data_IF_073393718819
#
_entry.id   IF_073393718819
#
_cell.length_a   1.000
_cell.length_b   1.000
_cell.length_c   1.000
_cell.angle_alpha   90.00
_cell.angle_beta   90.00
_cell.angle_gamma   90.00
#
_symmetry.space_group_name_H-M   'P 1'
#
loop_
_entity.id
_entity.type
_entity.pdbx_description
1 polymer ?
#
# COMPACT_ATOMS: atom_id res chain seq x y z
N UNK A 1 -64.18 -33.22 23.83
CA UNK A 1 -64.88 -31.67 24.61
C UNK A 1 -64.34 -30.66 23.57
N UNK A 2 -65.23 -29.53 23.17
CA UNK A 2 -66.26 -29.57 22.94
C UNK A 2 -66.67 -28.44 21.36
N UNK A 3 -66.94 -28.68 20.20
CA UNK A 3 -68.40 -27.61 19.86
C UNK A 3 -67.61 -26.10 19.75
N UNK A 4 -67.34 -25.43 18.55
CA UNK A 4 -68.12 -25.32 16.99
C UNK A 4 -69.78 -25.12 17.54
N UNK A 5 -70.45 -24.31 16.75
CA UNK A 5 -70.23 -23.29 16.28
C UNK A 5 -71.58 -22.17 16.10
N UNK A 6 -71.31 -21.27 15.26
CA UNK A 6 -72.79 -20.49 15.04
C UNK A 6 -72.80 -18.68 14.13
N UNK A 7 -72.78 -19.02 13.00
CA UNK A 7 -73.94 -19.03 11.92
C UNK A 7 -74.93 -18.51 12.09
N UNK A 8 -75.42 -17.77 11.36
CA UNK A 8 -76.63 -17.10 10.66
C UNK A 8 -76.51 -16.16 9.79
N UNK A 9 -76.16 -16.24 8.02
CA UNK A 9 -77.68 -16.16 7.33
C UNK A 9 -78.46 -15.45 6.29
N UNK A 10 -77.84 -15.65 4.90
CA UNK A 10 -79.40 -15.13 4.01
C UNK A 10 -78.13 -14.68 2.71
N UNK A 11 -78.67 -15.38 1.72
CA UNK A 11 -79.68 -16.43 1.31
C UNK A 11 -80.08 -15.21 0.48
N UNK A 12 -80.60 -15.39 -1.33
CA UNK A 12 -80.21 -16.33 -2.14
C UNK A 12 -80.21 -15.70 -3.66
N UNK A 13 -79.50 -15.94 -4.50
CA UNK A 13 -80.04 -16.50 -5.92
C UNK A 13 -79.66 -16.33 -6.82
N UNK A 14 -79.63 -18.08 -7.66
CA UNK A 14 -79.72 -18.19 -9.19
C UNK A 14 -78.32 -17.77 -10.03
N UNK A 15 -77.96 -18.96 -11.21
CA UNK A 15 -77.02 -19.13 -11.99
C UNK A 15 -77.64 -18.59 -13.23
N UNK A 16 -76.85 -17.96 -14.51
CA UNK A 16 -76.71 -18.81 -15.82
C UNK A 16 -77.51 -19.95 -16.49
N UNK A 17 -78.00 -20.13 -17.68
CA UNK A 17 -77.37 -19.34 -18.94
C UNK A 17 -78.77 -18.92 -19.74
N UNK A 18 -78.69 -19.32 -21.03
CA UNK A 18 -78.09 -19.27 -22.34
C UNK A 18 -78.48 -18.73 -23.94
N UNK A 19 -77.65 -18.29 -24.92
CA UNK A 19 -77.74 -18.53 -26.48
C UNK A 19 -78.48 -17.41 -27.18
N UNK A 20 -77.87 -17.61 -28.50
CA UNK A 20 -79.08 -16.59 -29.45
C UNK A 20 -80.03 -17.03 -30.20
N UNK A 21 -80.56 -17.12 -31.30
CA UNK A 21 -80.07 -16.04 -32.54
C UNK A 21 -81.55 -14.98 -33.92
N UNK A 22 -80.88 -14.62 -34.96
CA UNK A 22 -81.34 -14.33 -35.82
C UNK A 22 -81.71 -13.01 -35.63
N UNK A 23 -82.14 -12.41 -37.60
CA UNK A 23 -81.63 -11.36 -38.15
C UNK A 23 -83.62 -11.31 -39.06
N UNK A 24 -84.41 -10.42 -40.00
CA UNK A 24 -83.42 -9.64 -40.77
C UNK A 24 -84.18 -7.82 -41.06
N UNK A 25 -83.44 -7.35 -42.14
CA UNK A 25 -83.43 -6.29 -43.35
C UNK A 25 -83.90 -5.15 -43.17
N UNK A 26 -83.23 -4.46 -44.02
CA UNK A 26 -83.02 -3.14 -44.94
C UNK A 26 -84.20 -2.18 -45.36
N UNK A 27 -83.93 -1.57 -46.40
CA UNK A 27 -82.60 -0.25 -46.53
C UNK A 27 -83.11 1.32 -46.62
N UNK A 28 -81.77 2.01 -46.72
CA UNK A 28 -81.81 3.03 -47.59
C UNK A 28 -81.31 4.18 -47.71
N UNK A 29 -80.15 4.36 -48.60
CA UNK A 29 -80.22 5.60 -49.27
C UNK A 29 -78.68 6.77 -48.51
N UNK A 30 -77.78 7.56 -49.31
CA UNK A 30 -76.61 7.73 -49.22
C UNK A 30 -76.21 9.08 -49.01
N UNK A 31 -75.11 10.19 -48.18
CA UNK A 31 -74.26 10.99 -48.35
C UNK A 31 -73.54 11.03 -46.78
N UNK A 32 -72.28 11.73 -47.03
CA UNK A 32 -71.66 12.14 -48.12
C UNK A 32 -70.01 12.42 -47.95
N UNK A 33 -69.38 12.04 -48.41
CA UNK A 33 -67.46 12.52 -48.38
C UNK A 33 -67.19 13.49 -47.99
N UNK A 34 -66.57 13.39 -46.79
CA UNK A 34 -66.16 14.66 -46.39
C UNK A 34 -65.03 15.38 -47.31
N UNK A 35 -66.23 16.78 -47.11
CA UNK A 35 -64.93 17.66 -48.04
C UNK A 35 -63.70 18.38 -48.01
N UNK A 36 -63.11 18.81 -48.82
CA UNK A 36 -61.80 19.00 -48.83
C UNK A 36 -61.97 20.78 -48.66
N UNK A 37 -61.43 21.60 -47.77
CA UNK A 37 -61.72 22.62 -47.44
C UNK A 37 -60.54 23.11 -48.40
N UNK A 38 -61.01 24.83 -49.00
CA UNK A 38 -59.93 25.04 -50.05
C UNK A 38 -58.63 25.25 -49.42
N UNK A 39 -57.68 25.46 -50.22
CA UNK A 39 -56.29 25.68 -49.79
C UNK A 39 -55.75 27.05 -49.33
N UNK A 40 -56.19 27.13 -48.45
CA UNK A 40 -55.72 28.40 -47.56
C UNK A 40 -54.42 28.44 -46.87
N UNK A 41 -53.87 29.69 -48.22
CA UNK A 41 -52.31 29.89 -48.30
C UNK A 41 -51.69 30.01 -47.19
N UNK A 42 -52.72 30.49 -46.05
CA UNK A 42 -52.23 30.45 -44.33
C UNK A 42 -51.72 28.82 -43.92
N UNK A 43 -52.38 28.24 -44.20
CA UNK A 43 -52.13 26.58 -43.51
C UNK A 43 -50.86 26.25 -44.52
N UNK A 44 -51.05 26.54 -45.66
CA UNK A 44 -49.55 26.07 -46.55
C UNK A 44 -48.39 26.67 -46.05
N UNK A 45 -48.82 27.86 -45.92
CA UNK A 45 -47.31 28.61 -45.28
C UNK A 45 -46.89 27.74 -43.60
N UNK A 46 -47.83 27.76 -43.16
CA UNK A 46 -47.70 26.71 -41.39
C UNK A 46 -47.38 25.51 -41.92
N UNK A 47 -47.69 24.88 -42.72
CA UNK A 47 -47.10 23.40 -42.97
C UNK A 47 -46.15 22.95 -43.87
N UNK A 48 -45.47 24.27 -44.40
CA UNK A 48 -44.21 24.53 -44.85
C UNK A 48 -43.30 25.00 -43.36
N UNK A 49 -43.69 25.90 -43.00
CA UNK A 49 -43.25 26.18 -41.44
C UNK A 49 -42.58 24.99 -40.74
N UNK A 50 -43.55 24.27 -40.52
CA UNK A 50 -43.61 22.89 -39.25
C UNK A 50 -42.76 21.83 -40.33
N UNK A 51 -42.73 21.63 -41.91
CA UNK A 51 -41.97 20.96 -42.61
C UNK A 51 -40.73 21.57 -42.39
N UNK A 52 -40.40 22.88 -42.41
CA UNK A 52 -39.03 23.54 -42.35
C UNK A 52 -38.31 22.93 -41.08
N UNK A 53 -39.24 23.05 -40.13
CA UNK A 53 -38.72 22.87 -38.08
C UNK A 53 -38.17 21.74 -38.12
N UNK A 54 -39.11 21.06 -38.69
CA UNK A 54 -39.18 19.25 -38.72
C UNK A 54 -37.65 18.95 -39.26
N UNK A 55 -37.38 19.38 -40.71
CA UNK A 55 -36.08 19.45 -41.53
C UNK A 55 -34.97 20.02 -40.89
N UNK A 56 -35.08 20.96 -40.04
CA UNK A 56 -34.16 21.96 -39.25
C UNK A 56 -33.57 20.77 -38.01
N UNK A 57 -34.51 20.47 -37.63
CA UNK A 57 -34.70 19.30 -36.18
C UNK A 57 -34.20 17.81 -36.92
N UNK A 58 -34.25 17.48 -37.34
CA UNK A 58 -33.89 16.42 -38.00
C UNK A 58 -31.98 16.17 -38.57
N UNK A 59 -32.11 17.72 -39.38
CA UNK A 59 -30.63 17.94 -39.73
C UNK A 59 -29.87 18.13 -38.70
N UNK A 60 -30.03 18.82 -37.72
CA UNK A 60 -29.25 19.06 -35.95
C UNK A 60 -29.44 17.84 -35.75
N UNK A 61 -30.19 16.86 -35.62
CA UNK A 61 -30.21 15.49 -34.68
C UNK A 61 -29.47 14.28 -35.47
N UNK A 62 -29.35 14.48 -36.61
CA UNK A 62 -28.65 13.80 -38.00
C UNK A 62 -27.15 14.43 -37.55
N UNK A 63 -26.89 15.69 -37.40
CA UNK A 63 -25.51 15.83 -37.59
C UNK A 63 -24.99 15.73 -35.82
N UNK A 64 -25.99 16.00 -34.60
CA UNK A 64 -25.74 15.14 -33.17
C UNK A 64 -25.41 13.72 -33.21
N UNK A 65 -26.29 12.88 -34.20
CA UNK A 65 -25.75 11.32 -34.08
C UNK A 65 -24.61 10.80 -34.85
N UNK A 66 -24.24 12.06 -35.55
CA UNK A 66 -22.71 11.41 -36.84
C UNK A 66 -21.45 11.86 -36.21
N UNK A 67 -21.56 13.19 -35.12
CA UNK A 67 -20.68 13.64 -34.88
C UNK A 67 -20.28 13.65 -33.39
N UNK A 68 -21.09 13.14 -32.35
CA UNK A 68 -20.92 13.11 -30.95
C UNK A 68 -21.62 11.65 -30.60
N UNK A 69 -20.60 11.22 -29.75
CA UNK A 69 -20.98 9.95 -28.84
C UNK A 69 -20.83 10.39 -27.13
N UNK A 70 -22.50 9.92 -27.11
CA UNK A 70 -22.88 10.35 -25.68
C UNK A 70 -22.93 9.45 -24.54
N UNK A 71 -22.95 9.27 -23.63
CA UNK A 71 -23.09 8.55 -22.64
C UNK A 71 -23.57 9.04 -21.04
N UNK A 72 -24.63 8.49 -20.71
CA UNK A 72 -25.27 9.09 -19.16
C UNK A 72 -24.58 8.46 -18.03
N UNK A 73 -24.34 6.98 -18.41
CA UNK A 73 -23.41 5.90 -17.57
C UNK A 73 -21.98 6.96 -17.24
N UNK A 74 -21.95 7.97 -16.33
CA UNK A 74 -20.66 8.21 -16.11
C UNK A 74 -20.51 8.99 -14.61
N UNK A 75 -19.70 8.67 -14.07
CA UNK A 75 -19.26 9.38 -13.02
C UNK A 75 -17.93 9.88 -12.46
N UNK A 76 -18.12 10.54 -11.68
CA UNK A 76 -16.89 11.81 -11.25
C UNK A 76 -16.11 10.59 -10.28
N UNK A 77 -15.19 10.01 -10.32
CA UNK A 77 -13.68 9.30 -9.56
C UNK A 77 -12.72 10.19 -9.11
N UNK A 78 -12.03 9.49 -7.90
CA UNK A 78 -11.15 10.24 -7.46
C UNK A 78 -10.61 9.75 -6.64
N UNK A 79 -9.47 9.58 -6.26
CA UNK A 79 -8.72 9.34 -4.86
C UNK A 79 -8.73 9.20 -3.38
N UNK A 80 -9.53 8.47 -3.21
CA UNK A 80 -10.41 8.03 -2.00
C UNK A 80 -8.92 7.38 -1.03
N UNK A 81 -8.04 7.88 -0.11
CA UNK A 81 -7.61 7.36 0.95
C UNK A 81 -7.76 6.87 2.04
N UNK A 82 -8.44 5.58 2.61
CA UNK A 82 -8.78 4.75 3.76
C UNK A 82 -7.95 5.56 4.69
N UNK A 83 -7.96 6.36 6.20
CA UNK A 83 -6.76 6.23 7.39
C UNK A 83 -7.46 5.30 8.16
N UNK A 84 -6.75 4.16 8.56
CA UNK A 84 -6.72 3.34 9.81
C UNK A 84 -5.99 3.59 10.76
N UNK A 85 -6.39 3.06 11.89
CA UNK A 85 -4.99 2.75 13.05
C UNK A 85 -4.50 1.85 13.04
N UNK A 86 -2.82 1.80 13.31
CA UNK A 86 -1.74 0.89 13.62
C UNK A 86 -1.69 0.14 14.55
N UNK A 87 -1.86 0.26 15.19
CA UNK A 87 -2.47 0.59 16.64
C UNK A 87 -3.57 -0.15 17.44
N UNK A 88 -3.82 -0.65 18.71
CA UNK A 88 -5.07 -0.30 19.77
C UNK A 88 -5.04 0.61 20.91
N UNK A 89 -5.72 0.92 20.90
CA UNK A 89 -6.06 1.94 22.19
C UNK A 89 -7.49 2.78 22.18
N UNK A 90 -7.92 3.37 22.89
CA UNK A 90 -8.95 4.07 23.47
C UNK A 90 -8.59 5.54 22.59
N UNK A 91 -9.69 6.03 22.02
CA UNK A 91 -9.19 7.32 21.64
C UNK A 91 -9.41 8.50 22.18
N UNK A 92 -8.46 9.24 22.57
CA UNK A 92 -8.55 10.29 23.77
C UNK A 92 -9.41 11.62 23.00
N UNK A 93 -9.10 11.85 21.89
CA UNK A 93 -9.52 13.07 21.15
C UNK A 93 -9.11 13.04 19.32
N UNK A 94 -10.72 13.66 19.24
CA UNK A 94 -10.34 14.13 17.87
C UNK A 94 -10.50 15.26 17.16
N UNK A 95 -9.64 15.35 16.42
CA UNK A 95 -9.31 16.84 15.68
C UNK A 95 -10.02 17.27 14.30
N UNK A 96 -10.50 16.29 14.13
CA UNK A 96 -11.20 16.74 12.46
C UNK A 96 -12.68 16.67 12.83
N UNK A 97 -13.42 17.45 11.90
CA UNK A 97 -15.26 17.63 11.60
C UNK A 97 -15.43 16.86 10.21
N UNK A 98 -16.60 16.19 10.12
CA UNK A 98 -16.36 15.75 8.73
C UNK A 98 -17.06 16.75 7.65
N UNK A 99 -16.06 16.79 6.34
CA UNK A 99 -16.28 17.65 5.30
C UNK A 99 -15.07 18.51 5.25
N UNK A 100 -14.15 18.94 6.60
CA UNK A 100 -13.19 19.32 6.28
C UNK A 100 -12.36 19.28 5.73
N UNK A 101 -11.18 20.83 5.11
CA UNK A 101 -10.09 20.18 4.64
C UNK A 101 -9.04 20.27 5.65
N UNK A 102 -8.24 19.37 5.56
CA UNK A 102 -6.77 19.15 5.97
C UNK A 102 -5.97 18.80 5.15
N UNK A 103 -4.31 19.15 5.95
CA UNK A 103 -3.33 18.99 5.23
C UNK A 103 -2.30 17.74 5.59
N UNK A 104 -1.45 17.62 4.10
CA UNK A 104 -0.33 15.87 4.85
C UNK A 104 0.16 16.26 6.21
N UNK A 105 0.18 15.43 7.37
CA UNK A 105 1.07 15.42 8.26
C UNK A 105 0.02 16.14 9.46
N UNK A 106 -1.47 16.52 9.47
CA UNK A 106 -2.56 17.11 10.23
C UNK A 106 -3.09 15.55 11.11
N UNK A 107 -3.17 16.19 12.25
CA UNK A 107 -3.46 15.02 13.32
C UNK A 107 -5.05 14.70 12.92
N UNK A 108 -5.43 13.27 12.97
CA UNK A 108 -6.57 13.07 12.95
C UNK A 108 -7.21 12.79 14.13
N UNK A 109 -7.02 11.60 14.88
CA UNK A 109 -7.19 11.27 15.84
C UNK A 109 -6.24 10.94 17.22
N UNK A 110 -5.53 10.79 18.60
CA UNK A 110 -4.87 10.97 19.47
C UNK A 110 -5.49 9.62 20.54
N UNK A 111 -4.98 8.72 20.66
CA UNK A 111 -5.11 7.35 21.13
C UNK A 111 -4.44 7.41 22.17
N UNK A 112 -4.78 7.07 23.69
CA UNK A 112 -4.40 7.02 25.04
C UNK A 112 -2.71 7.03 24.91
N UNK A 113 -1.94 7.77 25.43
CA UNK A 113 -0.40 6.73 24.91
C UNK A 113 0.04 6.46 26.30
N UNK A 114 -0.66 6.25 27.15
CA UNK A 114 -0.07 5.44 28.78
C UNK A 114 0.48 4.37 28.64
N UNK A 115 0.38 3.10 27.92
CA UNK A 115 0.45 1.98 27.89
C UNK A 115 1.83 1.84 26.99
N UNK A 116 1.50 2.78 26.07
CA UNK A 116 3.09 2.51 24.97
C UNK A 116 4.11 3.30 26.20
N UNK A 117 3.70 4.32 26.46
CA UNK A 117 5.10 5.39 27.23
C UNK A 117 5.65 4.15 28.49
N UNK A 118 4.70 3.66 29.67
CA UNK A 118 4.91 2.23 30.38
C UNK A 118 6.23 0.97 29.84
N UNK A 119 5.60 1.13 28.47
CA UNK A 119 6.80 0.27 27.98
C UNK A 119 7.60 0.52 27.44
N UNK A 120 8.00 2.38 26.95
CA UNK A 120 9.23 2.60 26.70
C UNK A 120 9.90 3.16 27.98
N UNK A 121 9.55 3.01 29.34
CA UNK A 121 10.22 3.67 30.78
C UNK A 121 10.74 1.89 30.84
N UNK A 122 9.98 1.06 30.40
CA UNK A 122 10.39 -0.47 30.83
C UNK A 122 11.43 -0.89 30.26
N UNK A 123 11.29 -0.64 28.83
CA UNK A 123 12.76 -0.94 28.20
C UNK A 123 13.98 -0.28 28.42
N UNK A 124 13.49 1.36 28.87
CA UNK A 124 14.85 1.93 28.90
C UNK A 124 15.67 1.75 30.43
N UNK A 125 14.49 1.46 31.25
CA UNK A 125 15.36 0.73 32.52
C UNK A 125 16.21 -0.84 32.04
N UNK A 126 15.76 -1.16 31.44
CA UNK A 126 16.23 -2.55 31.20
C UNK A 126 17.23 -2.24 30.33
N UNK A 127 17.89 -1.28 29.28
CA UNK A 127 18.79 -0.90 29.09
C UNK A 127 19.52 -0.76 30.17
N UNK A 128 19.65 0.32 31.01
CA UNK A 128 19.99 0.79 32.11
C UNK A 128 20.93 -0.80 32.79
N UNK A 129 19.64 -1.50 33.18
CA UNK A 129 20.31 -2.54 34.12
C UNK A 129 21.63 -3.38 32.78
N UNK A 130 21.18 -3.62 31.96
CA UNK A 130 22.06 -4.40 30.91
C UNK A 130 23.45 -3.91 30.28
N UNK A 131 23.54 -2.46 30.74
CA UNK A 131 24.31 -1.90 30.84
C UNK A 131 25.22 -1.69 32.01
N UNK A 132 24.69 -1.81 33.50
CA UNK A 132 25.62 -2.33 34.24
C UNK A 132 26.19 -3.79 34.44
N UNK A 133 25.40 -4.85 33.14
CA UNK A 133 26.04 -5.79 33.40
C UNK A 133 27.31 -6.16 32.15
N UNK A 134 27.24 -4.67 31.16
CA UNK A 134 28.68 -4.83 30.69
C UNK A 134 29.79 -4.04 31.45
N UNK A 135 29.22 -3.16 32.00
CA UNK A 135 30.10 -2.29 33.46
C UNK A 135 31.28 -4.23 34.45
N UNK A 136 29.92 -4.56 34.93
CA UNK A 136 30.67 -5.63 35.50
C UNK A 136 31.47 -6.52 34.46
N UNK A 137 30.94 -7.02 33.52
CA UNK A 137 31.99 -7.58 32.70
C UNK A 137 33.34 -7.17 32.45
N UNK A 138 33.41 -5.63 31.90
CA UNK A 138 34.50 -4.91 32.09
C UNK A 138 34.98 -5.12 32.94
N UNK A 139 34.91 -4.54 34.38
CA UNK A 139 35.96 -4.91 35.80
C UNK A 139 35.84 -6.70 35.98
N UNK A 140 35.45 -7.59 35.43
CA UNK A 140 36.08 -9.16 35.28
C UNK A 140 36.93 -9.34 34.37
N UNK A 141 37.02 -8.57 33.47
CA UNK A 141 38.06 -8.42 32.36
C UNK A 141 39.44 -7.85 33.12
N UNK A 142 39.03 -7.03 33.66
CA UNK A 142 40.40 -6.39 34.53
C UNK A 142 40.76 -6.83 35.60
N UNK A 143 39.70 -7.76 36.59
CA UNK A 143 40.40 -8.95 37.08
C UNK A 143 41.17 -9.98 36.46
N UNK A 144 40.84 -10.74 35.68
CA UNK A 144 41.68 -11.87 35.05
C UNK A 144 42.82 -11.62 34.40
N UNK A 145 42.82 -9.79 33.84
CA UNK A 145 44.35 -9.35 32.99
C UNK A 145 45.03 -9.45 34.27
N UNK A 146 44.58 -8.80 35.68
CA UNK A 146 45.39 -9.24 36.89
C UNK A 146 46.34 -10.24 36.91
N UNK A 147 44.98 -11.16 36.86
CA UNK A 147 45.56 -12.94 37.19
C UNK A 147 46.46 -13.29 36.11
N UNK A 148 46.71 -13.06 34.56
CA UNK A 148 47.03 -12.87 34.00
C UNK A 148 48.81 -12.63 33.86
N UNK A 149 48.80 -11.05 34.02
CA UNK A 149 49.85 -10.44 34.50
C UNK A 149 50.81 -11.29 36.00
N UNK A 150 50.04 -11.44 36.47
CA UNK A 150 50.80 -12.81 38.09
C UNK A 150 50.91 -13.63 37.45
N UNK A 151 50.23 -14.34 36.56
CA UNK A 151 51.16 -15.44 36.07
C UNK A 151 52.24 -15.37 35.12
N UNK A 152 51.85 -14.27 34.76
CA UNK A 152 53.17 -13.93 33.77
C UNK A 152 54.44 -13.95 34.67
N UNK A 153 54.37 -12.64 35.43
CA UNK A 153 55.01 -12.42 36.61
C UNK A 153 55.76 -14.15 37.11
N UNK A 154 55.12 -15.16 37.49
CA UNK A 154 55.57 -16.22 37.77
C UNK A 154 56.18 -17.10 37.06
N UNK A 155 55.72 -17.34 35.64
CA UNK A 155 56.75 -17.45 34.38
C UNK A 155 58.36 -16.85 34.31
N UNK A 156 58.61 -16.12 34.65
CA UNK A 156 59.93 -14.83 34.53
C UNK A 156 60.36 -14.99 36.23
N UNK A 157 59.80 -15.69 36.80
CA UNK A 157 60.42 -16.05 38.40
C UNK A 157 60.87 -17.58 37.87
N UNK A 158 60.17 -18.35 37.74
CA UNK A 158 60.83 -19.45 37.00
C UNK A 158 62.06 -19.85 36.27
N UNK A 159 61.73 -18.89 35.23
CA UNK A 159 62.59 -18.43 34.41
C UNK A 159 63.86 -17.95 34.72
N UNK A 160 64.08 -17.32 36.08
CA UNK A 160 65.27 -16.69 36.51
C UNK A 160 65.74 -18.36 37.42
N UNK A 161 65.04 -19.01 38.15
CA UNK A 161 65.44 -20.06 38.75
C UNK A 161 66.12 -21.09 37.80
N UNK A 162 65.38 -21.46 36.62
CA UNK A 162 65.74 -22.62 35.78
C UNK A 162 67.36 -22.00 35.47
N UNK A 163 67.61 -20.31 35.23
CA UNK A 163 68.99 -20.23 34.36
C UNK A 163 69.81 -20.05 35.91
N UNK A 164 69.94 -20.15 36.80
CA UNK A 164 70.32 -20.76 37.60
C UNK A 164 70.72 -21.61 38.49
N UNK A 165 69.82 -22.87 38.03
CA UNK A 165 70.01 -24.36 38.32
C UNK A 165 70.71 -24.57 36.95
N UNK A 166 70.34 -24.24 35.93
CA UNK A 166 71.34 -24.47 34.38
C UNK A 166 73.04 -24.24 34.61
N UNK A 167 73.22 -22.81 35.35
CA UNK A 167 74.44 -22.56 35.30
C UNK A 167 75.06 -22.97 36.77
N UNK A 168 74.39 -23.50 37.53
CA UNK A 168 75.16 -24.47 38.54
C UNK A 168 75.49 -26.06 37.74
N UNK A 169 74.47 -26.79 37.44
CA UNK A 169 74.70 -28.02 36.51
C UNK A 169 75.78 -27.57 35.62
N UNK A 170 76.42 -26.57 34.74
CA UNK A 170 77.32 -26.48 33.98
C UNK A 170 78.30 -26.60 35.09
N UNK A 171 78.69 -25.66 36.08
CA UNK A 171 79.71 -25.12 36.65
C UNK A 171 79.67 -26.39 37.73
N UNK A 172 79.15 -27.02 38.07
CA UNK A 172 79.05 -28.54 38.41
C UNK A 172 80.12 -29.28 37.58
N UNK A 173 79.60 -29.51 36.43
CA UNK A 173 80.00 -30.45 35.34
C UNK A 173 81.65 -30.18 34.97
N UNK A 174 81.73 -28.83 34.70
CA UNK A 174 82.93 -28.29 35.02
C UNK A 174 83.73 -28.66 35.45
N UNK A 175 83.59 -28.55 37.01
CA UNK A 175 84.53 -29.00 38.12
C UNK A 175 84.61 -30.43 38.14
N UNK A 176 83.88 -31.27 37.89
CA UNK A 176 83.74 -32.83 37.61
C UNK A 176 84.84 -33.39 36.68
N UNK A 177 84.53 -32.63 35.59
CA UNK A 177 85.44 -33.17 34.15
C UNK A 177 86.97 -32.30 33.59
N UNK A 178 87.51 -30.97 34.38
CA UNK A 178 88.24 -30.55 34.13
C UNK A 178 89.49 -29.97 35.15
N UNK A 179 88.59 -30.60 36.52
CA UNK A 179 90.13 -30.21 37.89
C UNK A 179 89.59 -31.37 38.37
N UNK A 180 90.00 -32.56 37.94
CA UNK A 180 90.29 -33.48 38.97
C UNK A 180 89.06 -34.28 39.33
N UNK A 181 88.11 -34.06 39.38
CA UNK A 181 86.65 -34.81 40.45
C UNK A 181 86.54 -33.85 41.59
N UNK A 182 86.81 -32.45 41.91
CA UNK A 182 86.72 -31.46 42.97
C UNK A 182 85.14 -31.80 43.55
N UNK A 183 84.09 -32.06 42.76
CA UNK A 183 83.22 -32.48 43.00
C UNK A 183 82.39 -33.83 43.19
N UNK A 184 81.98 -34.06 44.18
CA UNK A 184 81.18 -35.60 44.18
C UNK A 184 80.50 -35.81 43.06
N UNK A 185 79.98 -37.27 42.22
CA UNK A 185 79.37 -37.51 41.87
C UNK A 185 78.02 -37.22 42.04
N UNK A 186 77.26 -37.55 43.63
CA UNK A 186 76.06 -36.74 44.27
C UNK A 186 75.85 -35.28 44.08
N UNK A 187 76.95 -34.64 44.30
CA UNK A 187 76.47 -33.55 43.90
C UNK A 187 76.24 -32.68 42.74
N UNK A 188 76.89 -33.67 41.33
CA UNK A 188 76.75 -33.04 40.14
C UNK A 188 75.41 -33.77 39.70
N UNK A 189 74.58 -34.85 40.51
CA UNK A 189 73.42 -35.73 39.97
C UNK A 189 72.33 -34.80 40.94
N UNK A 190 72.45 -34.03 42.02
CA UNK A 190 71.66 -33.37 42.33
C UNK A 190 71.54 -31.97 41.98
N UNK A 191 72.62 -31.91 41.34
CA UNK A 191 72.30 -30.57 40.50
C UNK A 191 71.99 -30.62 39.15
N UNK A 192 71.94 -31.75 38.55
CA UNK A 192 70.72 -32.26 37.33
C UNK A 192 69.68 -32.81 37.79
N UNK A 193 69.40 -33.23 38.64
CA UNK A 193 68.08 -33.59 39.22
C UNK A 193 67.19 -31.92 39.42
N UNK A 194 67.97 -30.75 40.08
CA UNK A 194 67.63 -29.78 40.39
C UNK A 194 67.54 -29.39 39.24
N UNK A 195 68.41 -28.84 38.22
CA UNK A 195 67.31 -28.46 36.94
C UNK A 195 66.30 -28.89 36.24
N UNK A 196 66.15 -30.11 36.40
CA UNK A 196 64.59 -31.65 35.35
C UNK A 196 64.01 -30.61 36.27
N UNK A 197 64.06 -30.66 37.69
CA UNK A 197 62.70 -29.94 38.38
C UNK A 197 62.39 -28.74 37.57
N UNK A 198 62.99 -27.52 37.66
CA UNK A 198 63.32 -26.73 37.32
C UNK A 198 62.97 -26.39 35.73
N UNK A 199 62.90 -27.50 35.04
CA UNK A 199 62.25 -27.11 33.76
C UNK A 199 61.23 -27.97 33.92
N UNK A 200 60.35 -28.81 35.14
CA UNK A 200 59.17 -28.99 34.91
C UNK A 200 58.28 -28.16 35.32
N UNK A 201 58.98 -27.08 36.41
CA UNK A 201 58.30 -25.79 36.94
C UNK A 201 57.76 -24.81 36.17
N UNK A 202 58.87 -24.85 35.45
CA UNK A 202 58.68 -23.53 34.33
C UNK A 202 57.65 -23.81 32.96
N UNK A 203 57.46 -25.11 32.78
CA UNK A 203 56.46 -25.77 31.81
C UNK A 203 55.30 -25.41 32.43
N UNK A 204 55.12 -26.23 33.95
CA UNK A 204 53.66 -25.75 34.50
C UNK A 204 53.12 -24.37 34.67
N UNK A 205 54.15 -23.13 34.20
CA UNK A 205 53.95 -21.55 35.36
C UNK A 205 53.68 -21.01 33.91
N UNK A 206 54.21 -21.67 32.29
CA UNK A 206 53.67 -21.63 31.30
C UNK A 206 52.23 -22.19 31.10
N UNK A 207 52.12 -22.93 30.89
CA UNK A 207 50.73 -23.73 30.76
C UNK A 207 49.91 -22.88 31.92
N UNK A 208 49.78 -22.41 33.33
CA UNK A 208 49.70 -21.70 34.15
C UNK A 208 48.98 -20.35 33.14
N UNK A 209 49.88 -19.74 32.63
CA UNK A 209 50.12 -18.40 32.34
C UNK A 209 49.03 -18.42 30.84
N UNK A 210 49.15 -19.48 29.95
CA UNK A 210 48.37 -19.63 29.29
C UNK A 210 47.01 -19.58 29.21
N UNK A 211 46.84 -20.68 30.11
CA UNK A 211 45.46 -20.80 30.70
C UNK A 211 44.86 -19.44 31.01
N UNK A 212 45.37 -18.71 32.11
CA UNK A 212 45.21 -17.17 32.65
C UNK A 212 44.80 -16.18 31.45
N UNK A 213 45.66 -16.30 30.53
CA UNK A 213 46.12 -15.48 28.95
C UNK A 213 44.00 -16.07 27.98
N UNK A 214 43.96 -17.37 28.37
CA UNK A 214 42.77 -17.88 27.51
C UNK A 214 41.12 -17.44 27.96
N UNK A 215 41.51 -17.32 29.49
CA UNK A 215 40.35 -16.55 30.52
C UNK A 215 40.35 -15.22 30.43
N UNK A 216 41.16 -14.18 29.82
CA UNK A 216 40.45 -12.81 28.92
C UNK A 216 39.81 -13.39 28.14
N UNK A 217 40.03 -13.94 27.05
CA UNK A 217 39.14 -14.55 25.65
C UNK A 217 38.21 -14.49 25.82
N UNK A 218 37.87 -15.66 26.95
CA UNK A 218 36.16 -16.10 27.75
C UNK A 218 35.68 -15.24 28.39
N UNK A 219 36.35 -13.95 28.88
CA UNK A 219 35.78 -12.42 29.64
C UNK A 219 35.23 -12.18 28.61
N UNK A 220 35.88 -11.69 27.59
CA UNK A 220 35.96 -10.76 26.45
C UNK A 220 34.80 -11.34 25.54
N UNK A 221 34.62 -12.50 25.21
CA UNK A 221 33.43 -12.81 24.51
C UNK A 221 31.95 -12.82 25.56
N UNK A 222 32.15 -12.85 27.14
CA UNK A 222 31.06 -12.85 27.88
C UNK A 222 30.26 -11.57 27.83
N UNK A 223 31.51 -10.44 28.00
CA UNK A 223 31.18 -8.87 28.01
C UNK A 223 31.00 -8.53 26.39
N UNK A 224 31.16 -9.34 25.15
CA UNK A 224 30.44 -8.91 23.85
C UNK A 224 28.88 -9.62 23.39
N UNK A 225 28.87 -10.27 24.87
CA UNK A 225 27.44 -11.17 24.86
C UNK A 225 26.81 -9.79 25.66
N UNK A 226 27.03 -9.74 26.63
CA UNK A 226 26.02 -8.98 27.28
C UNK A 226 26.18 -7.55 26.31
N UNK A 227 27.03 -7.38 25.44
CA UNK A 227 27.09 -5.78 24.52
C UNK A 227 25.58 -5.91 23.75
N UNK A 228 25.71 -7.06 22.94
CA UNK A 228 25.09 -7.43 22.06
C UNK A 228 23.59 -7.40 22.79
N UNK A 229 23.54 -8.06 23.89
CA UNK A 229 21.99 -7.67 24.64
C UNK A 229 21.54 -6.10 24.83
N UNK A 230 22.16 -5.02 25.26
CA UNK A 230 22.10 -4.15 25.25
C UNK A 230 21.68 -3.32 23.81
N UNK A 231 22.03 -4.04 22.86
CA UNK A 231 22.42 -3.63 21.42
C UNK A 231 20.27 -4.36 21.14
N UNK A 232 20.42 -5.28 21.61
CA UNK A 232 18.95 -5.67 20.83
C UNK A 232 17.63 -4.99 21.77
N UNK A 233 17.92 -4.47 23.22
CA UNK A 233 16.84 -3.93 23.90
C UNK A 233 17.39 -2.11 23.33
N UNK A 234 17.81 -1.70 22.90
CA UNK A 234 17.96 -0.42 22.14
C UNK A 234 16.96 -0.29 20.82
N UNK A 235 17.23 -1.82 19.95
CA UNK A 235 16.30 -2.50 19.12
C UNK A 235 14.85 -1.96 19.46
N UNK A 236 14.68 -2.77 20.52
CA UNK A 236 13.16 -3.27 21.33
C UNK A 236 12.42 -1.64 21.83
N UNK A 237 13.49 -0.92 21.67
CA UNK A 237 13.09 0.64 22.75
C UNK A 237 13.28 1.65 21.61
N UNK A 238 13.67 1.58 20.15
CA UNK A 238 13.16 2.14 19.11
C UNK A 238 11.61 1.51 18.62
N UNK A 239 11.29 0.00 18.56
CA UNK A 239 10.07 -0.08 18.13
C UNK A 239 8.94 0.45 19.13
N UNK A 240 9.39 0.26 20.66
CA UNK A 240 8.20 0.83 21.13
C UNK A 240 8.55 2.24 21.00
N UNK A 241 9.03 3.27 20.77
CA UNK A 241 8.59 4.60 20.95
C UNK A 241 8.31 4.78 19.36
N UNK A 242 8.46 3.88 17.99
CA UNK A 242 7.89 3.80 17.07
C UNK A 242 6.19 3.58 17.19
N UNK A 243 5.91 2.77 18.22
CA UNK A 243 4.74 2.82 18.74
C UNK A 243 3.95 3.84 19.62
N UNK A 244 4.95 4.26 20.02
CA UNK A 244 4.51 5.90 20.65
C UNK A 244 4.43 6.86 19.69
N UNK A 245 4.57 6.67 18.52
CA UNK A 245 4.26 7.91 17.49
C UNK A 245 3.05 8.00 16.77
N UNK A 246 2.38 6.42 16.69
CA UNK A 246 1.26 5.72 15.93
C UNK A 246 0.32 6.06 17.09
N UNK A 247 0.36 6.57 18.11
CA UNK A 247 -0.78 6.86 19.14
C UNK A 247 -1.24 8.36 18.59
N UNK A 248 -0.62 8.97 17.77
CA UNK A 248 -0.86 10.11 16.39
C UNK A 248 -1.34 9.92 15.11
N UNK A 249 -2.65 9.83 14.77
CA UNK A 249 -3.16 9.04 13.43
C UNK A 249 -3.15 10.31 12.70
N UNK A 250 -2.46 10.50 11.83
CA UNK A 250 -1.98 11.66 10.57
C UNK A 250 -2.78 11.24 9.46
N UNK A 251 -2.66 12.60 8.96
CA UNK A 251 -3.43 12.76 7.67
C UNK A 251 -2.48 12.07 6.70
N UNK A 252 -2.23 11.18 5.74
CA UNK A 252 -1.23 10.60 4.68
C UNK A 252 -1.29 11.61 3.71
N UNK A 253 -2.05 12.60 3.36
CA UNK A 253 -2.10 13.26 2.28
C UNK A 253 -3.28 14.80 2.09
N UNK A 254 -2.96 15.27 1.66
CA UNK A 254 -3.96 16.64 1.93
C UNK A 254 -5.33 16.48 1.32
N UNK A 255 -6.48 16.59 1.63
CA UNK A 255 -7.62 16.59 1.15
C UNK A 255 -8.72 16.76 1.87
N UNK A 256 -10.11 16.68 1.56
CA UNK A 256 -11.36 16.19 2.26
C UNK A 256 -11.52 15.23 3.24
N UNK A 257 -11.75 15.50 4.84
CA UNK A 257 -11.97 14.30 5.28
C UNK A 257 -13.70 14.50 4.19
N UNK A 258 -14.22 13.00 4.24
CA UNK A 258 -15.60 11.89 4.13
C UNK A 258 -15.96 11.76 5.59
N UNK A 259 -16.14 10.75 5.61
CA UNK A 259 -17.29 10.36 6.71
C UNK A 259 -15.82 10.01 7.98
N UNK A 260 -16.01 10.80 8.85
CA UNK A 260 -15.57 10.52 10.28
C UNK A 260 -16.28 8.94 11.03
N UNK A 261 -16.11 7.94 11.04
CA UNK A 261 -16.32 6.87 12.05
C UNK A 261 -15.34 7.09 12.98
N UNK A 262 -14.81 7.66 14.05
CA UNK A 262 -14.20 7.71 15.16
C UNK A 262 -14.68 8.52 15.91
N UNK A 263 -15.06 8.51 17.23
CA UNK A 263 -15.67 9.11 18.20
C UNK A 263 -14.46 9.02 19.62
N UNK A 264 -14.70 10.71 20.76
CA UNK A 264 -13.96 10.39 21.96
C UNK A 264 -14.15 9.23 22.27
N UNK A 265 -13.29 8.60 23.41
CA UNK A 265 -13.91 7.75 24.09
C UNK A 265 -13.84 6.29 23.45
N UNK A 266 -14.11 5.79 22.13
CA UNK A 266 -13.75 4.94 21.49
C UNK A 266 -12.74 3.97 21.41
N UNK A 267 -12.77 2.62 21.46
CA UNK A 267 -12.08 1.75 21.42
C UNK A 267 -11.55 1.46 20.28
N UNK A 268 -10.27 1.45 18.87
CA UNK A 268 -10.07 1.31 17.87
C UNK A 268 -9.02 0.29 17.64
N UNK A 269 -8.75 -0.93 16.96
CA UNK A 269 -8.05 -2.01 16.45
C UNK A 269 -7.49 -1.41 15.28
N UNK A 270 -6.35 -1.93 15.50
CA UNK A 270 -5.27 -2.07 14.24
C UNK A 270 -6.09 -2.35 12.95
N UNK A 271 -5.61 -1.41 11.80
CA UNK A 271 -6.40 -1.73 10.35
C UNK A 271 -8.02 -1.21 10.23
N UNK A 272 -8.55 -1.03 11.76
CA UNK A 272 -9.85 -0.22 11.80
C UNK A 272 -9.99 1.25 10.68
N UNK A 273 -10.64 1.32 10.14
CA UNK A 273 -10.47 2.32 9.20
C UNK A 273 -11.53 3.61 9.84
N UNK A 274 -10.77 4.73 10.42
CA UNK A 274 -11.82 5.89 10.86
C UNK A 274 -12.17 6.98 10.54
N UNK A 275 -11.39 6.93 9.10
CA UNK A 275 -12.11 8.16 8.35
C UNK A 275 -11.71 7.58 6.43
N UNK A 276 -11.49 8.32 5.72
CA UNK A 276 -11.47 8.58 4.29
C UNK A 276 -10.77 10.06 3.89
N UNK A 277 -9.89 10.08 3.22
CA UNK A 277 -9.19 10.94 2.94
C UNK A 277 -9.78 11.40 1.50
N UNK A 278 -10.28 11.93 0.72
CA UNK A 278 -10.65 12.82 -0.50
C UNK A 278 -10.27 13.55 -0.89
N UNK A 279 -9.03 13.18 -1.88
CA UNK A 279 -8.50 14.29 -2.78
C UNK A 279 -9.06 15.41 -3.54
N UNK A 280 -8.58 16.40 -3.75
CA UNK A 280 -9.36 17.40 -4.94
C UNK A 280 -9.30 17.13 -6.61
N UNK A 281 -8.31 15.97 -6.56
CA UNK A 281 -7.62 15.81 -8.35
C UNK A 281 -8.67 14.23 -8.21
N UNK A 282 -9.50 14.90 -9.40
CA UNK A 282 -10.69 14.04 -10.14
C UNK A 282 -10.59 13.84 -11.53
N UNK A 283 -11.41 13.05 -11.63
CA UNK A 283 -11.47 12.46 -13.62
C UNK A 283 -13.15 11.55 -13.33
N UNK A 284 -13.63 11.59 -14.83
CA UNK A 284 -14.51 10.86 -14.88
C UNK A 284 -14.15 9.78 -15.51
N UNK A 285 -15.14 8.54 -15.02
CA UNK A 285 -15.27 7.54 -15.64
C UNK A 285 -16.45 7.36 -16.34
N UNK A 286 -16.31 7.08 -17.48
CA UNK A 286 -17.90 7.16 -18.80
C UNK A 286 -17.61 5.80 -19.23
N UNK A 287 -18.75 5.13 -19.18
CA UNK A 287 -18.87 4.03 -19.83
C UNK A 287 -19.89 3.49 -20.53
N UNK A 288 -19.24 3.67 -21.62
CA UNK A 288 -19.36 3.67 -23.43
C UNK A 288 -19.85 2.61 -23.76
N UNK A 289 -20.88 1.85 -24.84
CA UNK A 289 -21.42 0.41 -25.11
C UNK A 289 -19.92 0.39 -25.50
N UNK A 290 -19.68 -0.86 -26.13
CA UNK A 290 -18.89 -1.86 -26.80
C UNK A 290 -18.38 -1.34 -28.06
N UNK A 291 -20.18 -0.99 -28.48
CA UNK A 291 -20.13 -0.80 -29.97
C UNK A 291 -19.77 0.83 -30.31
N UNK A 292 -20.00 1.38 -29.62
CA UNK A 292 -19.46 3.12 -29.44
C UNK A 292 -17.29 3.36 -29.25
N UNK A 293 -17.20 1.88 -29.17
CA UNK A 293 -15.47 1.96 -29.36
C UNK A 293 -14.92 2.42 -30.69
N UNK A 294 -15.42 1.86 -31.37
CA UNK A 294 -14.63 2.17 -32.89
C UNK A 294 -14.44 3.56 -33.08
N UNK A 295 -15.02 4.28 -32.61
CA UNK A 295 -15.40 5.89 -32.93
C UNK A 295 -14.08 6.79 -32.43
N UNK A 296 -13.89 6.33 -30.64
CA UNK A 296 -13.55 6.99 -29.67
C UNK A 296 -11.91 6.41 -29.53
N UNK A 297 -11.31 7.87 -29.60
CA UNK A 297 -9.43 7.84 -29.27
C UNK A 297 -8.98 8.50 -27.98
N UNK A 298 -8.01 7.86 -27.79
CA UNK A 298 -7.41 8.77 -27.25
C UNK A 298 -6.88 10.49 -27.42
N UNK A 299 -7.50 11.30 -26.54
CA UNK A 299 -6.79 12.74 -26.84
C UNK A 299 -8.00 13.82 -27.37
N UNK A 300 -9.26 12.90 -27.75
CA UNK A 300 -10.53 13.32 -28.04
C UNK A 300 -10.99 14.66 -26.89
N UNK A 301 -11.37 15.59 -27.51
CA UNK A 301 -12.27 16.39 -26.31
C UNK A 301 -13.37 15.83 -26.01
N UNK A 302 -13.76 16.35 -24.73
CA UNK A 302 -15.33 15.79 -24.51
C UNK A 302 -15.53 16.69 -23.60
N UNK A 303 -17.22 16.87 -23.86
CA UNK A 303 -17.74 17.96 -23.25
C UNK A 303 -18.38 17.22 -21.77
N UNK A 304 -18.23 17.99 -20.78
CA UNK A 304 -18.83 16.97 -19.76
C UNK A 304 -19.63 18.44 -18.84
N UNK A 305 -21.08 17.29 -18.76
CA UNK A 305 -21.73 18.12 -17.73
C UNK A 305 -22.05 17.27 -16.84
N UNK A 306 -22.43 18.17 -15.57
CA UNK A 306 -22.73 16.90 -14.12
C UNK A 306 -24.10 17.78 -13.99
N UNK A 307 -24.82 16.75 -13.33
CA UNK A 307 -25.82 16.93 -13.27
C UNK A 307 -26.77 17.58 -11.79
N UNK A 308 -25.67 18.11 -10.93
CA UNK A 308 -25.09 18.62 -9.87
C UNK A 308 -25.26 20.00 -9.65
N UNK A 309 -24.38 20.75 -11.15
CA UNK A 309 -24.15 21.78 -11.81
C UNK A 309 -24.90 22.27 -13.00
N UNK A 310 -26.43 22.46 -12.81
CA UNK A 310 -26.83 22.74 -14.30
C UNK A 310 -26.39 24.01 -14.94
N UNK A 311 -25.70 23.75 -16.11
CA UNK A 311 -25.70 25.25 -17.13
C UNK A 311 -23.81 25.42 -16.96
N UNK A 312 -23.10 24.54 -16.19
CA UNK A 312 -22.05 24.45 -16.32
C UNK A 312 -21.10 23.30 -17.04
N UNK A 313 -20.72 23.74 -18.80
CA UNK A 313 -20.00 22.86 -19.49
C UNK A 313 -18.40 22.79 -18.97
N UNK A 314 -18.47 21.75 -19.01
CA UNK A 314 -16.99 21.04 -18.50
C UNK A 314 -15.74 20.85 -20.04
N UNK A 315 -14.34 21.15 -19.94
CA UNK A 315 -14.15 20.28 -21.09
C UNK A 315 -12.96 18.87 -20.46
N UNK A 316 -12.85 18.13 -20.95
CA UNK A 316 -12.25 16.98 -20.66
C UNK A 316 -11.39 16.47 -21.73
N UNK A 317 -10.61 15.75 -21.36
CA UNK A 317 -9.45 14.53 -22.71
C UNK A 317 -9.90 12.92 -22.40
N UNK A 318 -10.31 12.33 -23.20
CA UNK A 318 -10.58 11.00 -23.30
C UNK A 318 -8.42 10.84 -22.95
N UNK A 319 -8.34 9.88 -21.84
CA UNK A 319 -6.60 9.66 -21.29
C UNK A 319 -6.41 8.51 -21.84
N UNK A 320 -7.67 7.43 -21.23
CA UNK A 320 -7.34 6.17 -20.84
C UNK A 320 -8.49 4.97 -21.12
N UNK A 321 -8.35 4.12 -21.73
CA UNK A 321 -9.47 3.36 -22.03
C UNK A 321 -9.48 2.18 -20.59
N UNK A 322 -10.50 1.19 -20.32
CA UNK A 322 -10.12 0.19 -19.39
C UNK A 322 -9.98 -1.32 -20.22
N UNK A 323 -9.22 -1.92 -19.78
CA UNK A 323 -8.89 -3.03 -20.14
C UNK A 323 -9.61 -4.67 -20.38
N UNK A 324 -10.58 -3.99 -19.41
CA UNK A 324 -11.80 -5.19 -19.81
C UNK A 324 -13.03 -4.01 -19.66
N UNK A 325 -14.37 -5.09 -19.71
CA UNK A 325 -15.84 -4.54 -19.48
C UNK A 325 -16.00 -4.17 -17.97
N UNK A 326 -16.84 -3.46 -17.97
CA UNK A 326 -17.21 -3.12 -16.12
C UNK A 326 -17.71 -4.28 -15.91
N UNK A 327 -18.61 -5.14 -16.76
CA UNK A 327 -18.78 -6.71 -16.05
C UNK A 327 -18.07 -7.28 -15.66
N UNK A 328 -16.76 -7.15 -16.04
CA UNK A 328 -15.52 -8.53 -16.16
C UNK A 328 -15.00 -8.07 -14.64
N UNK A 329 -14.97 -6.77 -14.29
CA UNK A 329 -14.67 -5.92 -13.02
C UNK A 329 -15.37 -6.07 -11.80
N UNK A 330 -16.86 -6.65 -12.34
CA UNK A 330 -18.00 -6.64 -11.27
C UNK A 330 -17.53 -7.81 -9.78
N UNK A 331 -17.97 -7.21 -8.64
CA UNK A 331 -17.68 -8.10 -7.57
C UNK A 331 -18.94 -9.60 -7.49
N UNK A 332 -19.68 -9.17 -8.37
CA UNK A 332 -20.76 -10.70 -9.13
C UNK A 332 -21.40 -10.24 -10.15
N UNK A 333 -20.27 -10.81 -11.25
CA UNK A 333 -20.32 -10.78 -12.69
C UNK A 333 -21.97 -11.42 -12.96
N UNK A 334 -22.93 -10.81 -14.03
CA UNK A 334 -23.89 -11.84 -14.32
C UNK A 334 -23.65 -12.99 -15.28
N UNK A 335 -23.63 -14.03 -14.58
CA UNK A 335 -23.69 -15.30 -15.33
C UNK A 335 -25.02 -16.14 -15.56
N UNK A 336 -24.64 -16.10 -16.84
CA UNK A 336 -26.40 -16.81 -17.50
C UNK A 336 -26.37 -18.17 -17.74
N UNK A 337 -26.29 -19.02 -16.35
CA UNK A 337 -26.25 -20.34 -15.88
C UNK A 337 -27.63 -21.04 -16.39
N UNK A 338 -28.30 -20.56 -17.55
CA UNK A 338 -29.72 -21.69 -17.71
C UNK A 338 -29.36 -21.94 -19.09
N UNK A 339 -28.23 -22.17 -19.98
CA UNK A 339 -28.15 -22.15 -21.10
C UNK A 339 -28.58 -21.74 -22.27
N UNK A 340 -29.29 -20.57 -22.32
CA UNK A 340 -29.49 -19.73 -23.20
C UNK A 340 -28.87 -18.65 -23.61
N UNK A 341 -27.88 -18.51 -24.46
CA UNK A 341 -26.85 -17.38 -24.72
C UNK A 341 -27.56 -16.06 -25.29
N UNK A 342 -27.88 -14.99 -24.41
CA UNK A 342 -28.00 -13.60 -24.78
C UNK A 342 -27.04 -12.70 -24.92
N UNK A 343 -27.06 -12.39 -26.40
CA UNK A 343 -25.52 -11.27 -26.98
C UNK A 343 -26.05 -9.45 -25.75
N UNK A 344 -25.31 -9.31 -24.94
CA UNK A 344 -25.70 -8.17 -24.01
C UNK A 344 -24.46 -7.37 -24.50
N UNK A 345 -24.95 -5.90 -24.77
CA UNK A 345 -24.02 -5.27 -25.39
C UNK A 345 -23.30 -5.06 -23.89
N UNK A 346 -22.14 -4.82 -23.52
CA UNK A 346 -21.19 -4.66 -22.86
C UNK A 346 -20.69 -3.26 -22.93
N UNK A 347 -20.58 -2.68 -21.98
CA UNK A 347 -19.75 -1.12 -21.32
C UNK A 347 -18.54 -1.27 -20.97
N UNK A 348 -17.52 -0.12 -21.74
CA UNK A 348 -16.47 -0.99 -21.11
C UNK A 348 -15.71 0.92 -20.60
N UNK A 349 -15.32 0.79 -19.37
CA UNK A 349 -14.93 2.25 -18.72
C UNK A 349 -13.87 3.28 -19.23
N UNK A 350 -14.02 4.67 -19.42
CA UNK A 350 -13.20 5.28 -20.62
C UNK A 350 -12.59 6.26 -19.55
N UNK A 351 -11.55 6.39 -19.11
CA UNK A 351 -11.20 7.55 -18.28
C UNK A 351 -10.86 8.74 -18.80
N UNK A 352 -11.57 9.74 -18.32
CA UNK A 352 -11.70 11.21 -18.94
C UNK A 352 -11.20 12.27 -17.83
N UNK A 353 -10.07 12.74 -18.19
CA UNK A 353 -9.41 13.72 -16.86
C UNK A 353 -9.89 15.46 -17.79
N UNK A 354 -10.26 16.08 -16.62
CA UNK A 354 -10.43 17.35 -16.63
C UNK A 354 -9.06 18.41 -16.80
N UNK A 355 -9.20 19.34 -17.55
CA UNK A 355 -8.22 20.39 -17.72
C UNK A 355 -8.01 20.93 -16.18
N UNK A 356 -6.71 21.29 -16.10
CA UNK A 356 -6.12 21.81 -14.56
C UNK A 356 -6.85 23.11 -14.01
N UNK A 357 -7.26 24.03 -15.17
CA UNK A 357 -7.43 25.28 -15.06
C UNK A 357 -9.55 25.09 -14.31
N UNK A 358 -10.21 23.91 -14.68
CA UNK A 358 -11.34 23.71 -14.44
C UNK A 358 -11.29 23.38 -13.08
N UNK A 359 -10.44 22.32 -12.94
CA UNK A 359 -10.43 21.52 -11.81
C UNK A 359 -9.96 22.75 -10.50
N UNK A 360 -9.48 23.92 -10.64
CA UNK A 360 -9.18 24.87 -10.05
C UNK A 360 -10.58 26.04 -9.59
N UNK A 361 -11.26 26.32 -10.55
CA UNK A 361 -12.10 27.17 -11.13
C UNK A 361 -13.47 26.28 -9.98
N UNK A 362 -13.19 25.04 -10.15
CA UNK A 362 -14.63 24.54 -9.19
C UNK A 362 -14.29 24.44 -7.84
N UNK A 363 -12.85 24.66 -6.97
CA UNK A 363 -12.90 24.53 -5.94
C UNK A 363 -13.23 23.78 -5.01
N UNK A 364 -12.81 22.25 -5.17
CA UNK A 364 -13.15 21.19 -4.52
C UNK A 364 -14.84 20.63 -4.28
N UNK A 365 -15.43 21.82 -5.22
CA UNK A 365 -17.26 21.07 -5.04
C UNK A 365 -17.32 20.04 -6.12
N UNK A 366 -16.41 19.25 -7.15
CA UNK A 366 -16.56 17.65 -7.64
C UNK A 366 -15.97 16.93 -6.89
N UNK A 367 -17.02 16.01 -6.10
CA UNK A 367 -17.15 14.89 -5.52
C UNK A 367 -16.99 13.88 -6.25
N UNK A 368 -16.36 12.62 -5.94
CA UNK A 368 -17.02 11.66 -6.41
C UNK A 368 -17.85 11.06 -6.04
N UNK A 369 -18.37 10.23 -7.26
CA UNK A 369 -20.10 9.66 -6.93
C UNK A 369 -20.94 10.73 -7.61
N UNK A 370 -20.68 12.05 -7.95
CA UNK A 370 -21.41 12.60 -8.73
C UNK A 370 -21.90 11.92 -10.45
N UNK A 371 -22.92 11.96 -10.47
CA UNK A 371 -23.36 11.62 -11.79
C UNK A 371 -23.33 12.56 -13.33
N UNK A 372 -22.82 12.24 -14.34
CA UNK A 372 -22.28 13.00 -14.95
C UNK A 372 -22.66 12.43 -16.91
N UNK A 373 -22.92 13.65 -17.56
CA UNK A 373 -23.28 13.15 -18.97
C UNK A 373 -22.11 13.38 -19.66
N UNK A 374 -21.52 12.74 -20.73
CA UNK A 374 -20.44 12.73 -21.27
C UNK A 374 -20.38 12.60 -22.89
N UNK A 375 -20.32 14.22 -23.36
CA UNK A 375 -20.52 14.09 -24.81
C UNK A 375 -19.32 14.33 -25.68
N UNK A 376 -18.21 12.79 -26.37
CA UNK A 376 -17.53 13.10 -26.80
C UNK A 376 -17.34 13.28 -28.11
N UNK A 377 -16.05 14.23 -29.01
CA UNK A 377 -16.78 14.52 -30.70
C UNK A 377 -15.45 13.76 -31.03
N UNK A 378 -16.72 13.08 -32.08
CA UNK A 378 -15.84 12.04 -32.98
C UNK A 378 -15.24 12.09 -34.19
N UNK A 379 -14.74 13.44 -34.49
CA UNK A 379 -14.87 13.59 -36.13
C UNK A 379 -13.36 14.64 -35.28
N UNK A 380 -12.50 14.34 -34.69
CA UNK A 380 -11.76 15.96 -34.54
C UNK A 380 -9.99 14.84 -35.02
N UNK A 381 -9.08 15.87 -35.93
CA UNK A 381 -7.84 15.84 -36.28
C UNK A 381 -7.05 14.82 -35.31
N UNK A 382 -6.81 13.82 -35.40
CA UNK A 382 -5.97 13.35 -34.27
C UNK A 382 -4.56 13.61 -33.87
N UNK A 383 -4.63 14.71 -32.74
CA UNK A 383 -3.24 15.50 -32.34
C UNK A 383 -2.13 14.58 -31.66
N UNK A 384 -2.11 13.28 -31.72
CA UNK A 384 -1.39 12.33 -31.51
C UNK A 384 -0.57 11.50 -32.84
N UNK A 385 -0.70 12.18 -33.63
CA UNK A 385 0.16 11.90 -35.17
C UNK A 385 1.18 12.58 -35.46
N UNK A 386 1.85 13.53 -34.83
CA UNK A 386 3.44 13.57 -35.18
C UNK A 386 3.94 12.49 -35.49
N UNK A 387 4.46 12.20 -36.28
CA UNK A 387 5.43 10.74 -36.99
C UNK A 387 6.55 11.29 -35.97
N UNK A 388 7.13 10.27 -34.82
CA UNK A 388 8.46 9.95 -34.92
C UNK A 388 9.90 9.61 -35.87
N UNK A 389 9.44 10.55 -36.94
CA UNK A 389 10.67 10.28 -37.57
C UNK A 389 11.60 11.36 -37.85
N UNK A 390 11.98 11.91 -36.93
CA UNK A 390 13.10 12.79 -36.94
C UNK A 390 14.11 12.24 -35.72
N UNK A 391 13.95 11.80 -35.57
CA UNK A 391 15.32 10.87 -34.08
C UNK A 391 15.39 9.16 -34.49
N UNK A 392 16.04 9.34 -35.82
CA UNK A 392 16.47 7.82 -36.22
C UNK A 392 17.91 8.16 -37.08
N UNK A 393 18.42 9.21 -37.21
CA UNK A 393 19.18 9.48 -38.53
C UNK A 393 20.69 9.90 -37.95
N UNK A 394 21.28 9.78 -36.26
CA UNK A 394 22.80 9.49 -35.56
C UNK A 394 22.45 8.47 -35.11
N UNK A 395 23.05 7.47 -35.66
CA UNK A 395 23.82 6.12 -35.43
C UNK A 395 23.95 4.92 -35.71
N UNK A 396 24.96 4.69 -37.24
CA UNK A 396 25.57 3.58 -37.75
C UNK A 396 26.64 3.09 -37.32
N UNK A 397 27.03 2.27 -37.16
CA UNK A 397 28.38 1.44 -36.72
C UNK A 397 28.97 1.28 -37.69
N UNK A 398 30.39 1.74 -38.20
CA UNK A 398 31.21 1.40 -38.96
C UNK A 398 31.41 0.09 -39.14
N UNK A 399 31.58 -1.01 -40.16
CA UNK A 399 32.00 -2.32 -40.26
C UNK A 399 33.41 -2.37 -40.38
N UNK A 400 33.73 -3.28 -39.14
CA UNK A 400 35.71 -3.34 -38.71
C UNK A 400 35.92 -5.01 -39.80
N UNK A 401 37.04 -3.84 -40.89
CA UNK A 401 37.62 -5.05 -41.46
C UNK A 401 38.64 -6.04 -40.86
N UNK A 402 38.35 -6.99 -41.28
CA UNK A 402 38.75 -7.96 -41.07
C UNK A 402 40.28 -8.41 -42.15
N UNK A 403 41.41 -8.21 -41.09
CA UNK A 403 42.78 -8.21 -42.07
C UNK A 403 43.26 -9.85 -41.60
N UNK A 404 43.49 -10.28 -42.85
CA UNK A 404 43.87 -11.83 -42.52
C UNK A 404 45.65 -11.34 -43.17
N UNK A 405 46.50 -11.83 -42.21
CA UNK A 405 48.08 -11.98 -42.75
C UNK A 405 48.28 -12.96 -41.43
N UNK A 406 48.39 -14.35 -42.40
CA UNK A 406 49.96 -15.39 -42.09
C UNK A 406 50.49 -15.63 -40.71
#
# INVERSE_FOLDING_TARGET
MSNQPGQAEHKVLSAVPPAAPAAPSAPSAPAAAASSAPPNNRVKIIAGLIVLVALGAGARMWYRSHYFVETENAYVAGHVHPVSARISGVVTKVFIDDNQMVKEGDVIAELDPFDQRVKTEQIAAQIASAEQQVLQADAQIAQVQAQASAAQAQVAQADAQLLRAKQDAERYGQLYTSQMKAVSKAELDGANAARSSAVADLAARRDSASAAKAQIGAAQAARDVAKAQVAVLRVQLKDAQQQLQYNRILAPVAGRIGKRNVETGMRVQPGQQLTAIVQDNVWVTANFKETQLADLHRGQSVHVTIDAMPGKKLVGTVDSFAPASGAQFALLPADNATGNFTKIVQRVPVKIVFQPQDIKAMNGRLVPGMSVIAEVEVNQPNAAQEPAARHAAVSAPAPAAQTTTR
#
